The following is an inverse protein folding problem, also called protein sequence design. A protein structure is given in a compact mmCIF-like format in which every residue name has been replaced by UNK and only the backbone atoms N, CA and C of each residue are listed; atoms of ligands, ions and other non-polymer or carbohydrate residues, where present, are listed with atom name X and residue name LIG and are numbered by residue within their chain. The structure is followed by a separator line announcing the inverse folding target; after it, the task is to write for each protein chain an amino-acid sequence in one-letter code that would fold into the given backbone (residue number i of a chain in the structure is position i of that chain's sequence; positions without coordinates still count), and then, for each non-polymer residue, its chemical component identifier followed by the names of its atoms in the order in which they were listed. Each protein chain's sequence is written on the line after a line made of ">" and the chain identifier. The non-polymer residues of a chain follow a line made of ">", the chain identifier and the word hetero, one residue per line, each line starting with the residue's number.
data_IF_374695953925
#
_entry.id   IF_374695953925
#
_cell.length_a   1.000
_cell.length_b   1.000
_cell.length_c   1.000
_cell.angle_alpha   90.00
_cell.angle_beta   90.00
_cell.angle_gamma   90.00
#
_symmetry.space_group_name_H-M   'P 1'
#
loop_
_entity.id
_entity.type
_entity.pdbx_description
1 polymer ?
#
# COMPACT_ATOMS: atom_id res chain seq x y z
N UNK A 1 -41.25 -1.46 -1.74
CA UNK A 1 -40.63 -0.77 -0.96
C UNK A 1 -39.56 0.81 -1.59
N UNK A 2 -39.26 1.08 -0.49
CA UNK A 2 -38.93 2.39 -1.30
C UNK A 2 -37.21 2.24 -1.23
N UNK A 3 -36.29 2.78 -1.94
CA UNK A 3 -35.37 2.33 -2.22
C UNK A 3 -34.06 2.46 -1.20
N UNK A 4 -34.49 3.48 -0.07
CA UNK A 4 -33.97 3.66 1.04
C UNK A 4 -33.68 2.34 1.83
N UNK A 5 -35.05 1.73 2.19
CA UNK A 5 -35.55 0.76 3.17
C UNK A 5 -34.49 -0.25 3.00
N UNK A 6 -34.37 -0.55 1.37
CA UNK A 6 -34.03 -2.12 0.65
C UNK A 6 -31.88 -1.62 1.18
N UNK A 7 -31.81 0.09 0.67
CA UNK A 7 -29.76 0.25 1.06
C UNK A 7 -29.55 -0.16 3.43
N UNK A 8 -31.01 0.12 3.52
CA UNK A 8 -30.52 0.19 5.05
C UNK A 8 -30.80 -0.93 5.71
N UNK A 9 -31.21 -2.36 5.22
CA UNK A 9 -31.35 -3.45 5.39
C UNK A 9 -30.13 -3.97 5.20
N UNK A 10 -29.58 -3.68 3.60
CA UNK A 10 -28.63 -4.15 3.13
C UNK A 10 -26.86 -3.98 4.02
N UNK A 11 -26.83 -2.47 4.39
CA UNK A 11 -25.66 -1.99 5.09
C UNK A 11 -25.96 -2.17 6.77
N UNK A 12 -27.57 -2.76 7.34
CA UNK A 12 -27.03 -3.71 8.43
C UNK A 12 -26.48 -4.96 8.67
N UNK A 13 -26.60 -5.54 7.52
CA UNK A 13 -25.78 -6.75 7.56
C UNK A 13 -24.28 -6.57 6.93
N UNK A 14 -23.94 -5.71 6.37
CA UNK A 14 -23.00 -4.77 5.86
C UNK A 14 -21.87 -4.57 6.76
N UNK A 15 -22.11 -3.95 7.47
CA UNK A 15 -21.75 -2.65 8.42
C UNK A 15 -21.08 -3.84 9.97
N UNK A 16 -21.84 -5.27 10.19
CA UNK A 16 -21.44 -5.86 10.29
C UNK A 16 -19.58 -6.55 10.66
N UNK A 17 -19.11 -6.06 11.16
CA UNK A 17 -16.90 -6.10 10.97
C UNK A 17 -17.02 -7.74 10.54
N UNK A 18 -17.76 -8.37 11.04
CA UNK A 18 -17.47 -9.96 11.03
C UNK A 18 -17.77 -10.91 10.74
N UNK A 19 -18.79 -10.90 9.53
CA UNK A 19 -19.97 -11.94 9.25
C UNK A 19 -18.54 -12.54 7.88
N UNK A 20 -18.53 -13.75 8.15
CA UNK A 20 -18.29 -14.63 7.14
C UNK A 20 -18.85 -14.40 5.79
N UNK A 21 -18.51 -14.81 4.23
CA UNK A 21 -19.48 -14.49 3.46
C UNK A 21 -20.28 -15.76 2.83
N UNK A 22 -20.52 -16.68 3.37
CA UNK A 22 -21.69 -17.77 3.68
C UNK A 22 -22.84 -16.78 4.61
N UNK A 23 -22.28 -16.59 5.46
CA UNK A 23 -23.35 -15.89 6.37
C UNK A 23 -24.09 -14.77 5.92
N UNK A 24 -23.32 -13.94 5.44
CA UNK A 24 -23.38 -12.74 4.42
C UNK A 24 -24.51 -13.00 3.41
N UNK A 25 -24.31 -14.15 2.57
CA UNK A 25 -24.74 -14.72 1.66
C UNK A 25 -26.09 -14.48 2.19
N UNK A 26 -26.24 -16.13 3.18
CA UNK A 26 -27.90 -16.60 3.75
C UNK A 26 -28.61 -15.40 4.28
N UNK A 27 -27.77 -14.47 5.15
CA UNK A 27 -29.05 -12.72 6.02
C UNK A 27 -29.42 -12.40 3.93
N UNK A 28 -28.41 -11.98 3.27
CA UNK A 28 -29.23 -11.40 1.81
C UNK A 28 -30.50 -12.26 1.19
N UNK A 29 -29.76 -13.43 1.22
CA UNK A 29 -31.09 -14.30 0.77
C UNK A 29 -32.41 -14.33 1.47
N UNK A 30 -31.95 -14.26 2.68
CA UNK A 30 -33.18 -14.46 3.32
C UNK A 30 -34.21 -13.08 3.44
N UNK A 31 -33.57 -11.78 3.21
CA UNK A 31 -34.19 -10.78 2.59
C UNK A 31 -35.25 -11.03 1.88
N UNK A 32 -36.91 -10.40 1.93
CA UNK A 32 -37.96 -10.79 1.21
C UNK A 32 -37.86 -9.68 0.46
N UNK A 33 -36.63 -9.42 -0.50
CA UNK A 33 -36.43 -8.81 -1.58
C UNK A 33 -36.55 -9.24 -3.01
N UNK A 34 -36.69 -8.62 -3.81
CA UNK A 34 -36.37 -8.77 -5.21
C UNK A 34 -34.79 -9.15 -5.98
N UNK A 35 -34.82 -10.03 -6.47
CA UNK A 35 -32.95 -10.15 -6.94
C UNK A 35 -32.41 -9.03 -7.48
N UNK A 36 -33.25 -7.91 -8.05
CA UNK A 36 -32.95 -6.69 -8.68
C UNK A 36 -32.87 -5.69 -8.09
N UNK A 37 -33.54 -5.40 -6.69
CA UNK A 37 -33.54 -4.60 -5.52
C UNK A 37 -32.04 -5.56 -4.62
N UNK A 38 -32.09 -6.40 -4.65
CA UNK A 38 -30.51 -7.02 -3.45
C UNK A 38 -29.19 -6.26 -4.36
N UNK A 39 -29.36 -6.57 -5.88
CA UNK A 39 -28.10 -6.40 -7.01
C UNK A 39 -28.01 -4.57 -6.49
N UNK A 40 -29.35 -3.86 -6.64
CA UNK A 40 -29.25 -2.48 -6.74
C UNK A 40 -28.81 -1.56 -5.32
N UNK A 41 -28.92 -2.57 -4.21
CA UNK A 41 -28.76 -1.82 -3.23
C UNK A 41 -27.03 -2.25 -2.56
N UNK A 42 -26.35 -3.57 -3.21
CA UNK A 42 -25.34 -3.75 -3.28
C UNK A 42 -24.02 -3.35 -3.72
N UNK A 43 -24.89 -2.56 -4.95
CA UNK A 43 -24.11 -2.26 -6.32
C UNK A 43 -24.27 -0.51 -5.39
N UNK A 44 -24.90 0.36 -4.56
CA UNK A 44 -25.06 1.35 -3.91
C UNK A 44 -23.88 1.45 -2.63
N UNK A 45 -23.86 0.08 -2.13
CA UNK A 45 -22.51 0.06 -1.16
C UNK A 45 -21.19 -0.29 -1.50
N UNK A 46 -21.34 -0.91 -2.63
CA UNK A 46 -19.94 -0.61 -3.00
C UNK A 46 -19.40 0.64 -3.74
N UNK A 47 -20.30 1.18 -4.50
CA UNK A 47 -20.04 2.57 -4.79
C UNK A 47 -20.09 3.54 -3.33
N UNK A 48 -20.41 3.71 -2.09
CA UNK A 48 -19.93 4.19 -1.08
C UNK A 48 -18.32 3.35 -0.70
N UNK A 49 -18.40 2.29 -0.47
CA UNK A 49 -17.18 1.64 0.11
C UNK A 49 -16.06 2.05 -1.20
N UNK A 50 -16.01 2.03 -2.40
CA UNK A 50 -15.06 2.34 -3.79
C UNK A 50 -14.57 3.86 -3.10
N UNK A 51 -15.79 5.14 -2.83
CA UNK A 51 -15.36 5.90 -2.34
C UNK A 51 -14.96 6.32 -1.04
N UNK A 52 -15.57 5.77 -0.25
CA UNK A 52 -14.32 5.81 1.30
C UNK A 52 -12.95 5.09 0.89
N UNK A 53 -12.46 4.23 0.12
CA UNK A 53 -11.61 3.63 0.06
C UNK A 53 -10.42 4.70 -0.89
N UNK A 54 -11.29 5.51 -1.91
CA UNK A 54 -10.17 6.65 -2.80
C UNK A 54 -10.08 8.16 -1.59
N UNK A 55 -10.50 8.56 -1.03
CA UNK A 55 -10.91 9.40 0.27
C UNK A 55 -9.85 8.78 1.30
N UNK A 56 -9.70 7.40 1.44
CA UNK A 56 -8.43 7.10 2.56
C UNK A 56 -7.38 6.91 1.54
N UNK A 57 -7.35 6.42 0.92
CA UNK A 57 -5.67 6.17 0.11
C UNK A 57 -5.25 7.47 0.23
N UNK A 58 -6.70 8.87 -0.29
CA UNK A 58 -5.62 10.13 -0.79
C UNK A 58 -5.30 10.58 0.70
N UNK A 59 -6.10 10.61 2.00
CA UNK A 59 -5.57 10.96 2.85
C UNK A 59 -4.57 10.23 3.42
N UNK A 60 -4.19 8.80 3.47
CA UNK A 60 -3.13 8.33 3.41
C UNK A 60 -1.78 8.71 2.92
N UNK A 61 -1.89 9.08 1.41
CA UNK A 61 -0.74 9.81 0.61
C UNK A 61 -0.02 11.53 1.14
N UNK A 62 -1.46 11.86 1.68
CA UNK A 62 -1.02 13.40 2.27
C UNK A 62 -0.59 13.04 3.69
N UNK A 63 -0.80 12.49 4.69
CA UNK A 63 -0.19 12.21 5.81
C UNK A 63 1.03 11.28 5.49
N UNK A 64 1.45 10.58 4.40
CA UNK A 64 2.71 10.25 4.27
C UNK A 64 3.65 11.50 4.02
N UNK A 65 3.66 12.05 2.91
CA UNK A 65 3.97 13.25 2.39
C UNK A 65 4.02 14.19 3.88
N UNK A 66 3.33 14.71 4.57
CA UNK A 66 3.24 15.45 5.52
C UNK A 66 4.38 14.51 6.81
N UNK A 67 4.45 13.36 6.72
CA UNK A 67 5.39 12.60 7.62
C UNK A 67 6.72 12.87 7.30
N UNK A 68 6.84 12.70 5.98
CA UNK A 68 8.43 12.40 5.11
C UNK A 68 8.57 14.35 5.47
N UNK A 69 8.07 15.50 5.36
CA UNK A 69 8.18 16.53 5.81
C UNK A 69 8.69 17.12 6.83
N UNK A 70 8.30 16.00 8.14
CA UNK A 70 8.41 16.63 9.42
C UNK A 70 9.94 15.43 9.44
N UNK A 71 10.28 14.66 8.73
CA UNK A 71 11.54 13.80 9.08
C UNK A 71 12.31 14.35 8.34
N UNK A 72 12.30 14.93 7.25
CA UNK A 72 13.40 15.60 6.46
C UNK A 72 13.65 17.17 7.41
N UNK A 73 12.91 17.89 8.01
CA UNK A 73 13.20 19.29 9.01
C UNK A 73 13.64 18.98 10.11
N UNK A 74 13.55 17.66 10.30
CA UNK A 74 14.24 17.06 11.64
C UNK A 74 15.45 16.69 11.09
N UNK A 75 15.80 15.89 10.30
CA UNK A 75 17.13 15.77 9.87
C UNK A 75 17.87 16.60 9.31
N UNK A 76 17.15 17.83 8.57
CA UNK A 76 18.16 19.41 8.58
C UNK A 76 18.71 19.83 9.46
N UNK A 77 17.52 19.69 10.92
CA UNK A 77 18.68 20.80 12.05
C UNK A 77 19.22 19.91 13.11
N UNK A 78 19.14 18.30 12.53
CA UNK A 78 20.10 17.58 13.38
C UNK A 78 21.02 18.47 12.73
N UNK A 79 21.54 18.06 11.44
CA UNK A 79 22.84 17.92 10.80
C UNK A 79 23.13 19.17 10.87
N UNK A 80 22.43 20.46 10.98
CA UNK A 80 22.95 21.81 11.58
C UNK A 80 23.36 21.91 12.50
N UNK A 81 22.74 21.49 13.70
CA UNK A 81 23.46 21.50 15.26
C UNK A 81 24.75 20.55 14.90
N UNK A 82 24.76 19.54 14.28
CA UNK A 82 25.93 18.61 14.14
C UNK A 82 27.04 19.35 13.62
N UNK A 83 26.93 19.96 12.90
CA UNK A 83 28.06 20.81 11.82
C UNK A 83 28.35 21.95 13.12
N UNK A 84 27.57 22.47 13.65
CA UNK A 84 27.96 23.98 14.49
C UNK A 84 28.78 23.44 15.64
N UNK A 85 28.39 21.87 16.12
CA UNK A 85 28.92 21.60 17.29
C UNK A 85 30.80 20.75 16.60
N UNK A 86 30.62 20.18 15.57
CA UNK A 86 31.95 19.35 15.01
C UNK A 86 32.70 20.87 14.31
N UNK A 87 32.33 22.06 13.58
CA UNK A 87 32.57 23.11 13.73
C UNK A 87 33.80 23.73 15.28
N UNK A 88 32.92 24.15 16.10
CA UNK A 88 33.28 24.36 17.62
C UNK A 88 34.25 23.41 18.18
N UNK A 89 34.66 21.83 17.48
CA UNK A 89 35.78 21.11 18.13
C UNK A 89 35.24 20.34 19.34
N UNK A 90 33.55 20.76 20.06
CA UNK A 90 33.04 20.37 21.50
C UNK A 90 32.27 19.04 20.58
N UNK A 91 33.18 18.01 21.81
CA UNK A 91 32.52 16.65 21.70
C UNK A 91 30.74 16.78 22.51
N UNK A 92 30.73 17.62 23.01
CA UNK A 92 29.47 17.61 24.28
C UNK A 92 29.03 19.31 24.56
N UNK A 93 27.78 18.99 23.79
CA UNK A 93 27.18 20.86 24.90
C UNK A 93 25.90 20.49 25.47
N UNK A 94 26.23 21.02 26.81
CA UNK A 94 25.19 21.14 27.73
C UNK A 94 24.64 22.73 27.39
N UNK A 95 23.03 22.51 27.23
CA UNK A 95 22.23 23.57 26.90
C UNK A 95 21.00 23.72 28.44
N UNK A 96 20.74 24.91 28.68
CA UNK A 96 19.75 24.59 29.34
C UNK A 96 18.50 23.81 29.87
N UNK A 97 18.15 22.85 28.97
CA UNK A 97 17.30 21.95 29.04
C UNK A 97 18.00 20.37 28.65
N UNK A 98 18.46 20.91 27.07
CA UNK A 98 19.10 19.36 26.98
C UNK A 98 20.92 19.04 26.86
N UNK A 99 21.29 17.94 26.56
CA UNK A 99 22.64 17.40 26.54
C UNK A 99 22.95 16.80 25.05
N UNK A 100 23.85 17.69 23.92
CA UNK A 100 23.65 17.68 22.45
C UNK A 100 24.74 16.76 22.53
N UNK A 101 25.29 15.17 21.65
CA UNK A 101 26.24 14.99 21.42
C UNK A 101 26.33 14.40 20.24
N UNK A 102 26.92 15.15 19.63
CA UNK A 102 27.17 14.47 18.11
C UNK A 102 27.90 12.69 17.88
N UNK A 103 27.11 11.94 17.45
CA UNK A 103 27.08 10.70 17.80
C UNK A 103 28.40 9.93 16.32
N UNK A 104 29.23 9.68 16.67
CA UNK A 104 30.36 8.79 15.68
C UNK A 104 29.59 7.45 14.80
N UNK A 105 28.58 7.82 14.10
CA UNK A 105 28.44 6.74 13.05
C UNK A 105 29.46 5.72 12.43
N UNK A 106 29.37 4.33 11.90
CA UNK A 106 30.04 4.40 11.11
C UNK A 106 30.47 4.71 9.61
N UNK A 107 31.87 5.62 9.47
CA UNK A 107 31.94 6.24 8.46
C UNK A 107 31.16 5.51 7.09
N UNK A 108 30.21 6.81 5.94
CA UNK A 108 29.17 6.40 5.38
C UNK A 108 30.55 6.01 4.01
N UNK A 109 30.10 4.99 3.73
CA UNK A 109 30.92 4.55 2.17
C UNK A 109 30.26 5.00 1.09
N UNK A 110 31.09 5.95 0.68
CA UNK A 110 30.41 6.94 -0.75
C UNK A 110 30.94 6.07 -1.39
N UNK A 111 30.39 5.81 -2.86
CA UNK A 111 30.72 5.35 -4.35
C UNK A 111 31.14 6.44 -5.16
N UNK A 112 32.24 7.16 -5.15
CA UNK A 112 31.85 7.90 -5.99
C UNK A 112 31.89 8.05 -7.78
N UNK A 113 32.57 6.24 -8.19
CA UNK A 113 32.16 5.89 -9.67
C UNK A 113 32.37 4.53 -9.66
N UNK A 114 31.13 3.98 -9.13
CA UNK A 114 30.91 2.60 -9.81
C UNK A 114 32.07 1.67 -10.72
N UNK A 115 32.30 2.43 -12.02
CA UNK A 115 32.56 2.02 -12.89
C UNK A 115 34.38 1.64 -12.52
N UNK A 116 34.99 2.26 -11.38
CA UNK A 116 36.40 2.14 -11.06
C UNK A 116 36.35 0.93 -9.80
N UNK A 117 35.48 0.26 -9.14
CA UNK A 117 35.19 -0.58 -8.03
C UNK A 117 35.59 -1.59 -9.17
N UNK A 118 36.76 -2.81 -8.06
CA UNK A 118 36.77 -3.71 -8.55
C UNK A 118 35.58 -5.03 -8.05
N UNK A 119 35.83 -5.84 -9.13
CA UNK A 119 34.57 -6.81 -9.34
C UNK A 119 34.37 -7.72 -7.98
N UNK A 120 35.10 -7.39 -7.19
CA UNK A 120 34.97 -8.25 -5.66
C UNK A 120 34.10 -7.76 -4.81
N UNK A 121 33.73 -5.92 -5.19
CA UNK A 121 32.63 -5.61 -4.74
C UNK A 121 31.28 -5.36 -5.45
N UNK A 122 31.15 -6.14 -6.12
CA UNK A 122 29.84 -6.00 -7.47
C UNK A 122 29.49 -7.52 -7.00
N UNK A 123 27.96 -7.55 -6.67
CA UNK A 123 27.34 -8.35 -6.83
C UNK A 123 26.02 -8.36 -8.02
N UNK A 124 26.29 -9.14 -8.64
CA UNK A 124 25.89 -9.54 -9.85
C UNK A 124 24.14 -10.63 -9.36
N UNK A 125 23.22 -9.71 -9.38
CA UNK A 125 21.79 -10.72 -9.57
C UNK A 125 21.55 -11.06 -10.80
N UNK A 126 21.44 -12.41 -11.26
CA UNK A 126 20.62 -12.86 -12.45
C UNK A 126 19.21 -12.68 -11.37
N UNK A 127 18.11 -11.85 -11.98
CA UNK A 127 17.04 -12.05 -12.22
C UNK A 127 15.92 -13.03 -13.13
N UNK A 128 16.19 -14.69 -12.77
CA UNK A 128 14.78 -14.78 -13.78
C UNK A 128 13.80 -14.61 -13.36
N UNK A 129 12.90 -14.14 -14.06
CA UNK A 129 11.29 -13.47 -13.62
C UNK A 129 10.59 -14.88 -14.91
N UNK A 130 9.89 -15.11 -14.53
CA UNK A 130 8.65 -15.98 -15.44
C UNK A 130 7.86 -14.88 -16.15
N UNK A 131 7.83 -14.85 -17.86
CA UNK A 131 7.21 -13.68 -18.09
C UNK A 131 5.33 -14.40 -18.68
N UNK A 132 5.05 -14.06 -17.23
CA UNK A 132 3.57 -14.49 -17.23
C UNK A 132 2.23 -14.21 -18.43
N UNK A 133 2.88 -13.00 -19.29
CA UNK A 133 1.92 -12.34 -20.45
C UNK A 133 2.65 -13.03 -21.52
N UNK A 134 3.41 -13.56 -22.10
CA UNK A 134 3.76 -14.44 -23.19
C UNK A 134 3.55 -15.78 -22.50
N UNK A 135 3.56 -16.64 -21.67
CA UNK A 135 2.62 -17.85 -20.67
C UNK A 135 1.27 -17.74 -21.25
N UNK A 136 0.81 -16.66 -20.82
CA UNK A 136 -1.01 -16.06 -20.80
C UNK A 136 -0.94 -16.12 -22.78
N UNK A 137 -0.19 -15.84 -23.28
CA UNK A 137 -0.06 -15.16 -24.98
C UNK A 137 -0.32 -17.20 -25.73
N UNK A 138 0.59 -17.49 -25.24
CA UNK A 138 1.34 -18.66 -25.88
C UNK A 138 -0.15 -19.89 -25.32
N UNK A 139 -0.63 -20.14 -24.33
CA UNK A 139 -1.72 -20.22 -24.43
C UNK A 139 -3.60 -20.46 -24.58
N UNK A 140 -3.01 -18.97 -25.11
CA UNK A 140 -4.41 -18.58 -25.52
C UNK A 140 -4.57 -18.73 -27.02
N UNK A 141 -2.91 -18.49 -27.44
CA UNK A 141 -3.01 -19.04 -28.79
C UNK A 141 -2.78 -20.76 -29.20
N UNK A 142 -3.12 -21.75 -28.19
CA UNK A 142 -3.17 -22.76 -28.13
C UNK A 142 -1.88 -23.88 -27.87
N UNK A 143 -1.24 -23.30 -27.60
CA UNK A 143 0.19 -24.23 -27.11
C UNK A 143 0.32 -24.41 -25.46
N UNK A 144 0.52 -26.18 -25.30
CA UNK A 144 0.08 -26.53 -24.01
C UNK A 144 1.58 -25.94 -23.27
N UNK A 145 1.41 -25.28 -22.37
CA UNK A 145 2.54 -25.06 -21.65
C UNK A 145 3.00 -25.96 -20.26
N UNK A 146 3.31 -27.02 -20.24
CA UNK A 146 3.53 -27.54 -18.90
C UNK A 146 4.27 -26.92 -17.69
N UNK A 147 3.52 -26.96 -16.97
CA UNK A 147 3.21 -25.96 -15.48
C UNK A 147 2.07 -24.72 -15.31
N UNK A 148 1.91 -24.71 -16.68
CA UNK A 148 0.95 -23.11 -16.17
C UNK A 148 -0.72 -23.67 -16.62
N UNK A 149 -1.56 -22.80 -16.10
CA UNK A 149 -3.06 -23.53 -17.00
C UNK A 149 -3.83 -22.36 -16.68
N UNK A 150 -4.95 -21.95 -17.53
CA UNK A 150 -5.68 -20.96 -17.66
C UNK A 150 -7.09 -20.98 -16.90
N UNK A 151 -7.45 -20.28 -15.63
CA UNK A 151 -8.27 -20.26 -14.87
C UNK A 151 -9.73 -19.15 -15.48
N UNK A 152 -11.28 -19.55 -15.72
CA UNK A 152 -12.08 -18.60 -16.19
C UNK A 152 -12.23 -17.51 -14.65
N UNK A 153 -11.68 -16.08 -14.88
CA UNK A 153 -11.55 -15.56 -13.81
C UNK A 153 -12.70 -14.31 -14.53
N UNK A 154 -13.77 -14.18 -14.07
CA UNK A 154 -15.06 -13.19 -14.10
C UNK A 154 -15.22 -12.56 -12.92
N UNK A 155 -15.40 -11.06 -13.18
CA UNK A 155 -15.95 -10.37 -11.87
C UNK A 155 -16.79 -9.39 -12.24
N UNK A 156 -18.07 -9.14 -11.68
CA UNK A 156 -18.82 -8.04 -12.09
C UNK A 156 -18.45 -6.83 -11.84
N UNK A 157 -18.13 -5.98 -12.93
CA UNK A 157 -17.95 -4.29 -13.15
C UNK A 157 -19.15 -3.73 -12.83
N UNK A 158 -19.57 -2.58 -12.23
CA UNK A 158 -20.31 -1.58 -12.14
C UNK A 158 -19.54 -0.35 -12.85
N UNK A 159 -20.85 0.20 -13.61
CA UNK A 159 -20.12 1.17 -14.61
C UNK A 159 -21.48 2.19 -15.15
#
# INVERSE_FOLDING_TARGET
>A
MKLFEINNAIKEVADKDDIDPETLKDTLDALKLTRDDKLDGLAGLIERDTANIDFLTNKIKQLTEQKHHYENQKNNLLNYMTEVIDDAGIKELHTEHYILKPRNYKQKTIISDERKLPKIYIVTKEVSSIDKRKLYQDMKDGQEVPGAHLEPNRKTTIS
#
